data_IF_936357050641
#
_entry.id   IF_936357050641
#
_cell.length_a   1.000
_cell.length_b   1.000
_cell.length_c   1.000
_cell.angle_alpha   90.00
_cell.angle_beta   90.00
_cell.angle_gamma   90.00
#
_symmetry.space_group_name_H-M   'P 1'
#
loop_
_entity.id
_entity.type
_entity.pdbx_description
1 polymer ?
#
# COMPACT_ATOMS: atom_id res chain seq x y z
N UNK A 1 -21.21 -6.88 1.45
CA UNK A 1 -20.75 -7.79 1.01
C UNK A 1 -18.95 -7.83 0.77
N UNK A 2 -18.48 -9.10 0.83
CA UNK A 2 -16.80 -8.85 1.06
C UNK A 2 -16.42 -8.96 -0.50
N UNK A 3 -16.36 -7.92 -1.10
CA UNK A 3 -15.64 -7.94 -2.57
C UNK A 3 -14.13 -7.32 -2.37
N UNK A 4 -14.20 -6.74 -1.75
CA UNK A 4 -12.30 -6.20 -1.54
C UNK A 4 -11.42 -6.98 -1.43
N UNK A 5 -11.26 -7.54 -0.49
CA UNK A 5 -10.01 -9.00 -0.58
C UNK A 5 -9.91 -9.76 -1.89
N UNK A 6 -10.80 -10.21 -2.55
CA UNK A 6 -11.22 -10.91 -3.83
C UNK A 6 -11.25 -9.42 -5.07
N UNK A 7 -10.70 -8.65 -4.78
CA UNK A 7 -10.12 -7.59 -5.77
C UNK A 7 -8.70 -7.60 -5.48
N UNK A 8 -8.39 -7.01 -4.33
CA UNK A 8 -6.75 -7.42 -4.04
C UNK A 8 -6.56 -8.28 -4.25
N UNK A 9 -6.61 -9.71 -4.14
CA UNK A 9 -6.36 -10.88 -4.51
C UNK A 9 -6.04 -11.00 -6.48
N UNK A 10 -7.02 -10.09 -7.06
CA UNK A 10 -7.40 -9.99 -8.23
C UNK A 10 -6.17 -9.46 -8.43
N UNK A 11 -5.88 -8.04 -8.66
CA UNK A 11 -5.13 -7.46 -8.85
C UNK A 11 -3.50 -7.97 -8.53
N UNK A 12 -3.83 -8.51 -7.51
CA UNK A 12 -2.17 -9.49 -7.01
C UNK A 12 -1.60 -10.87 -8.02
N UNK A 13 -3.04 -11.26 -8.34
CA UNK A 13 -2.88 -11.77 -10.05
C UNK A 13 -2.45 -10.96 -10.79
N UNK A 14 -2.85 -10.38 -11.12
CA UNK A 14 -2.35 -9.56 -12.45
C UNK A 14 -1.35 -9.14 -12.63
N UNK A 15 -0.79 -8.30 -11.13
CA UNK A 15 0.66 -7.96 -11.26
C UNK A 15 1.39 -9.19 -11.67
N UNK A 16 1.35 -10.02 -10.91
CA UNK A 16 2.30 -11.47 -10.78
C UNK A 16 2.24 -11.95 -12.13
N UNK A 17 1.03 -11.83 -13.06
CA UNK A 17 1.05 -12.27 -14.18
C UNK A 17 1.79 -11.56 -15.43
N UNK A 18 1.86 -10.16 -14.62
CA UNK A 18 2.04 -9.47 -16.20
C UNK A 18 3.47 -8.68 -15.30
N UNK A 19 4.35 -9.41 -14.76
CA UNK A 19 5.66 -9.66 -14.01
C UNK A 19 6.46 -10.87 -15.26
N UNK A 20 7.87 -9.62 -15.81
CA UNK A 20 8.08 -10.51 -16.97
C UNK A 20 9.05 -11.60 -16.24
N UNK A 21 9.68 -11.34 -14.99
CA UNK A 21 10.76 -12.08 -14.84
C UNK A 21 10.28 -12.76 -13.08
N UNK A 22 9.61 -13.44 -13.21
CA UNK A 22 8.80 -14.43 -12.22
C UNK A 22 10.11 -15.57 -11.63
N UNK A 23 10.73 -15.02 -10.38
CA UNK A 23 12.15 -15.40 -10.19
C UNK A 23 11.92 -15.59 -8.75
N UNK A 24 12.83 -16.01 -7.79
CA UNK A 24 12.75 -16.24 -6.37
C UNK A 24 13.19 -14.55 -5.72
N UNK A 25 13.49 -14.06 -6.65
CA UNK A 25 14.10 -12.57 -6.11
C UNK A 25 12.56 -12.07 -5.80
N UNK A 26 11.76 -11.68 -6.77
CA UNK A 26 10.75 -10.97 -7.17
C UNK A 26 9.49 -12.02 -6.14
N UNK A 27 9.54 -13.49 -5.72
CA UNK A 27 8.81 -13.79 -4.83
C UNK A 27 9.32 -13.29 -3.18
N UNK A 28 10.57 -13.21 -3.01
CA UNK A 28 11.69 -12.64 -2.14
C UNK A 28 11.31 -11.18 -1.85
N UNK A 29 10.63 -10.76 -2.70
CA UNK A 29 10.33 -8.98 -2.58
C UNK A 29 9.51 -9.20 -2.06
N UNK A 30 8.07 -9.96 -2.97
CA UNK A 30 6.85 -9.28 -2.60
C UNK A 30 6.56 -10.11 -1.22
N UNK A 31 7.23 -11.22 -0.59
CA UNK A 31 7.04 -11.73 0.95
C UNK A 31 7.69 -10.78 1.66
N UNK A 32 9.02 -10.03 1.75
CA UNK A 32 9.17 -9.44 2.59
C UNK A 32 8.29 -7.67 2.99
N UNK A 33 8.02 -7.18 1.32
CA UNK A 33 7.45 -5.97 1.43
C UNK A 33 5.66 -6.37 2.47
N UNK A 34 5.65 -7.64 1.98
CA UNK A 34 3.66 -7.75 2.58
C UNK A 34 4.00 -8.19 3.93
N UNK A 35 5.29 -8.55 4.35
CA UNK A 35 5.19 -9.03 5.80
C UNK A 35 5.48 -8.04 6.33
N UNK A 36 6.53 -7.28 5.70
CA UNK A 36 6.93 -5.32 6.76
C UNK A 36 5.92 -4.77 6.92
N UNK A 37 5.00 -4.72 5.85
CA UNK A 37 3.51 -3.77 5.33
C UNK A 37 3.06 -4.47 6.56
N UNK A 38 2.38 -5.74 6.75
CA UNK A 38 1.37 -6.67 7.73
C UNK A 38 2.15 -6.28 9.53
N UNK A 39 3.54 -6.36 9.37
CA UNK A 39 4.35 -6.31 11.04
C UNK A 39 4.25 -4.88 11.45
N UNK A 40 4.15 -3.96 10.47
CA UNK A 40 4.44 -2.21 10.99
C UNK A 40 2.76 -1.61 11.04
N UNK A 41 1.46 -2.53 10.47
CA UNK A 41 -0.10 -2.56 10.82
C UNK A 41 0.08 -2.98 12.37
N UNK A 42 0.50 -4.41 12.45
CA UNK A 42 0.44 -5.32 13.96
C UNK A 42 1.13 -4.36 15.32
N UNK A 43 2.09 -3.53 14.68
CA UNK A 43 2.70 -2.54 15.73
C UNK A 43 1.79 -1.38 16.13
N UNK A 44 1.53 -0.92 14.76
CA UNK A 44 0.37 0.39 15.03
C UNK A 44 -0.76 -0.52 15.43
N UNK A 45 -1.90 -0.99 15.63
CA UNK A 45 -2.71 -1.35 16.29
C UNK A 45 -2.78 -2.06 17.98
N UNK A 46 -1.71 -2.81 17.78
CA UNK A 46 -1.09 -3.03 19.42
C UNK A 46 -0.61 -2.21 20.22
N UNK A 47 0.05 -1.31 19.49
CA UNK A 47 1.04 -0.32 20.47
C UNK A 47 0.44 0.94 20.51
N UNK A 48 -0.30 1.50 19.58
CA UNK A 48 -0.40 2.54 19.41
C UNK A 48 1.10 3.39 18.43
N UNK A 49 2.02 2.94 18.68
CA UNK A 49 3.12 3.49 17.97
C UNK A 49 3.59 4.11 16.99
N UNK A 50 2.57 3.35 16.41
CA UNK A 50 2.69 3.40 14.50
C UNK A 50 0.86 3.94 14.52
N UNK A 51 1.04 4.64 13.22
CA UNK A 51 -0.27 5.45 12.33
C UNK A 51 -0.99 6.06 13.90
N UNK A 52 -1.35 5.43 14.75
CA UNK A 52 -2.54 5.81 16.06
C UNK A 52 -2.45 4.98 16.45
N UNK A 53 -3.99 5.20 17.47
CA UNK A 53 -4.92 4.26 17.98
C UNK A 53 -6.09 4.18 16.83
N UNK A 54 -6.26 2.69 16.31
CA UNK A 54 -7.43 2.49 15.16
C UNK A 54 -8.03 0.78 15.12
N UNK A 55 -9.00 0.69 14.76
CA UNK A 55 -9.05 -0.44 14.56
C UNK A 55 -9.42 -1.30 13.49
N UNK A 56 -9.42 -2.26 12.80
CA UNK A 56 -10.12 -3.07 11.47
C UNK A 56 -11.07 -3.60 11.69
N UNK A 57 -11.79 -2.89 10.49
CA UNK A 57 -13.35 -3.22 10.21
C UNK A 57 -13.22 -4.72 9.57
N UNK A 58 -14.97 -5.30 9.18
CA UNK A 58 -14.81 -6.63 9.02
C UNK A 58 -14.56 -7.07 7.32
N UNK A 59 -14.45 -5.57 6.62
CA UNK A 59 -14.48 -5.06 5.52
C UNK A 59 -13.63 -5.96 4.45
N UNK A 60 -12.10 -6.05 5.25
CA UNK A 60 -10.89 -6.32 4.71
C UNK A 60 -10.25 -8.13 4.99
N UNK A 61 -11.29 -8.53 5.71
CA UNK A 61 -11.33 -9.84 5.38
C UNK A 61 -10.95 -10.63 7.14
N UNK A 62 -10.09 -12.20 6.50
CA UNK A 62 -9.60 -12.29 7.53
C UNK A 62 -8.48 -11.95 8.21
N UNK A 63 -8.84 -11.67 9.20
CA UNK A 63 -7.85 -11.21 10.50
C UNK A 63 -6.94 -12.11 11.16
N UNK A 64 -5.53 -11.67 11.18
CA UNK A 64 -4.31 -12.06 12.08
C UNK A 64 -3.85 -11.20 12.68
N UNK A 65 -3.85 -11.42 14.37
CA UNK A 65 -3.50 -10.41 15.52
C UNK A 65 -4.62 -9.08 15.30
N UNK A 66 -5.58 -9.35 15.11
CA UNK A 66 -6.44 -8.05 14.66
C UNK A 66 -6.42 -7.34 12.95
N UNK A 67 -5.54 -7.64 12.74
CA UNK A 67 -4.84 -6.96 11.43
C UNK A 67 -5.56 -8.02 10.14
N UNK A 68 -5.99 -7.37 9.32
CA UNK A 68 -6.60 -8.03 7.71
C UNK A 68 -5.16 -8.49 7.31
N UNK A 69 -4.97 -9.92 6.66
CA UNK A 69 -3.88 -9.97 5.83
C UNK A 69 -4.15 -9.43 4.76
N UNK A 70 -4.59 -8.93 3.84
CA UNK A 70 -4.89 -8.09 2.51
C UNK A 70 -4.13 -7.22 2.92
N UNK A 71 -3.79 -6.15 4.33
CA UNK A 71 -3.17 -4.68 4.60
C UNK A 71 -1.77 -5.41 3.78
N UNK A 72 -1.28 -6.73 4.47
CA UNK A 72 0.60 -6.71 3.25
C UNK A 72 0.60 -7.19 2.06
N UNK A 73 -0.95 -7.21 1.70
CA UNK A 73 -1.18 -7.52 0.09
C UNK A 73 -1.17 -6.27 -0.15
N UNK A 74 -1.81 -5.37 0.09
CA UNK A 74 -2.34 -4.06 0.07
C UNK A 74 -0.80 -3.08 -0.19
N UNK A 75 -0.15 -3.37 0.89
CA UNK A 75 1.42 -2.48 0.65
C UNK A 75 2.17 -3.41 -0.09
N UNK A 76 2.19 -4.48 -0.43
CA UNK A 76 3.51 -5.06 -2.11
C UNK A 76 2.36 -4.17 -2.90
N UNK A 77 1.06 -4.76 -3.38
CA UNK A 77 0.84 -3.76 -4.42
C UNK A 77 1.02 -2.33 -4.60
N UNK A 78 1.21 -1.44 -3.31
CA UNK A 78 1.16 0.27 -3.29
C UNK A 78 2.86 0.19 -3.91
N UNK A 79 3.51 -0.54 -3.26
CA UNK A 79 5.12 0.04 -3.26
C UNK A 79 5.42 -0.60 -4.45
N UNK A 80 4.89 -1.80 -4.94
CA UNK A 80 5.15 -2.52 -6.28
C UNK A 80 5.14 -1.54 -7.50
N UNK A 81 3.95 -0.86 -7.51
CA UNK A 81 2.83 0.02 -7.95
C UNK A 81 3.74 1.15 -8.37
N UNK A 82 4.10 1.96 -7.35
CA UNK A 82 4.73 2.95 -7.31
C UNK A 82 6.35 2.98 -7.62
N UNK A 83 7.09 2.15 -7.43
CA UNK A 83 8.14 1.79 -7.92
C UNK A 83 8.84 1.59 -9.08
N UNK A 84 7.81 0.88 -9.50
CA UNK A 84 7.60 0.32 -11.23
C UNK A 84 7.22 1.66 -12.15
N UNK A 85 6.59 2.65 -11.45
CA UNK A 85 5.79 3.89 -12.14
C UNK A 85 6.94 4.59 -12.00
N UNK A 86 7.93 5.07 -11.21
CA UNK A 86 8.71 5.90 -10.98
C UNK A 86 10.20 5.30 -11.65
N UNK A 87 10.27 3.89 -11.73
CA UNK A 87 11.89 3.63 -12.80
C UNK A 87 11.17 3.59 -14.04
N UNK A 88 9.65 3.72 -14.30
CA UNK A 88 9.75 4.64 -15.86
C UNK A 88 9.75 6.02 -16.34
N UNK A 89 10.00 6.66 -14.97
CA UNK A 89 9.69 8.16 -14.97
C UNK A 89 10.89 8.73 -15.33
N UNK A 90 11.32 10.12 -15.70
CA UNK A 90 13.11 9.99 -15.60
C UNK A 90 13.65 10.67 -14.89
N UNK A 91 13.35 10.50 -13.32
CA UNK A 91 14.32 10.02 -12.45
C UNK A 91 15.24 9.84 -12.06
N UNK A 92 16.37 9.81 -12.25
CA UNK A 92 17.44 8.36 -12.35
C UNK A 92 17.60 8.40 -10.37
N UNK A 93 17.89 9.47 -9.65
CA UNK A 93 18.37 9.57 -8.85
C UNK A 93 17.36 8.41 -7.78
N UNK A 94 17.95 7.43 -7.23
CA UNK A 94 17.22 6.15 -6.28
C UNK A 94 16.40 7.03 -5.02
N UNK A 95 17.01 8.36 -4.21
CA UNK A 95 16.71 8.85 -3.12
C UNK A 95 15.94 9.96 -3.60
N UNK A 96 15.86 10.35 -4.88
CA UNK A 96 14.83 10.96 -5.10
C UNK A 96 13.26 10.32 -5.57
N UNK A 97 13.22 9.34 -6.30
CA UNK A 97 12.46 8.26 -6.43
C UNK A 97 11.59 7.93 -4.98
N UNK A 98 12.68 7.28 -4.01
CA UNK A 98 11.95 7.32 -2.73
C UNK A 98 10.92 7.78 -1.91
N UNK A 99 11.63 9.42 -2.29
CA UNK A 99 11.11 10.49 -1.59
C UNK A 99 9.85 10.20 -2.17
N UNK A 100 9.75 10.64 -3.41
CA UNK A 100 8.60 11.22 -4.30
C UNK A 100 7.64 10.04 -4.30
N UNK A 101 8.38 8.87 -4.70
CA UNK A 101 6.77 7.71 -4.32
C UNK A 101 6.54 7.41 -2.78
N UNK A 102 7.54 7.90 -1.97
CA UNK A 102 6.82 7.73 -0.20
C UNK A 102 5.99 9.49 -0.58
N UNK A 103 6.46 10.09 -0.71
CA UNK A 103 4.67 10.97 -0.99
C UNK A 103 3.69 10.83 -1.77
N UNK A 104 4.05 10.01 -2.88
CA UNK A 104 2.74 9.54 -3.85
C UNK A 104 1.78 8.90 -2.85
N UNK A 105 2.33 8.00 -1.92
CA UNK A 105 1.98 6.69 -1.28
C UNK A 105 0.84 7.26 0.07
N UNK A 106 1.52 8.66 0.94
CA UNK A 106 0.91 9.40 1.63
C UNK A 106 -0.20 9.98 0.88
N UNK A 107 0.06 10.69 -0.21
CA UNK A 107 -1.37 11.25 -0.80
C UNK A 107 -2.17 10.31 -0.99
N UNK A 108 -1.87 9.08 -1.85
CA UNK A 108 -3.07 8.26 -1.87
C UNK A 108 -3.56 7.64 -0.36
N UNK A 109 -2.92 7.56 0.58
CA UNK A 109 -3.57 7.62 1.96
C UNK A 109 -3.97 8.31 2.58
N UNK A 110 -3.99 9.65 2.34
CA UNK A 110 -4.94 10.51 2.45
C UNK A 110 -6.36 10.62 1.88
N UNK A 111 -6.54 10.08 0.56
CA UNK A 111 -7.84 9.73 -0.15
C UNK A 111 -7.92 8.82 0.09
N UNK A 112 -7.47 7.47 0.66
CA UNK A 112 -8.28 6.46 1.24
C UNK A 112 -9.15 6.78 2.47
N UNK A 113 -8.63 7.59 3.21
CA UNK A 113 -8.81 7.50 4.82
C UNK A 113 -10.37 7.75 5.39
N UNK A 114 -11.27 8.96 4.28
CA UNK A 114 -12.57 8.60 4.69
C UNK A 114 -13.08 8.15 4.05
N UNK A 115 -13.06 7.03 2.87
CA UNK A 115 -13.61 6.27 2.48
C UNK A 115 -13.52 5.16 3.13
N UNK A 116 -11.90 4.77 3.93
CA UNK A 116 -11.84 3.72 4.69
C UNK A 116 -12.95 3.59 6.17
N UNK A 117 -12.83 4.85 6.69
CA UNK A 117 -14.01 5.18 7.66
C UNK A 117 -15.35 4.68 7.20
N UNK A 118 -15.54 5.28 6.05
CA UNK A 118 -17.34 5.07 5.68
C UNK A 118 -17.51 3.57 4.89
N UNK A 119 -16.49 2.51 5.06
CA UNK A 119 -16.87 1.53 4.17
C UNK A 119 -16.32 0.21 5.41
N UNK A 120 -16.01 0.91 6.65
CA UNK A 120 -15.88 -0.52 7.73
C UNK A 120 -14.19 -1.28 7.26
N UNK A 121 -13.23 -0.36 6.82
CA UNK A 121 -12.43 -0.60 6.30
C UNK A 121 -11.49 -1.09 8.08
N UNK A 122 -11.40 0.59 8.58
CA UNK A 122 -10.81 0.58 9.69
C UNK A 122 -11.49 2.22 10.29
N UNK A 123 -11.63 2.06 11.75
CA UNK A 123 -11.71 3.28 12.29
C UNK A 123 -10.68 4.14 13.20
N UNK A 124 -10.83 4.89 12.87
CA UNK A 124 -10.09 5.58 14.19
C UNK A 124 -10.61 6.25 15.92
N UNK A 125 -9.80 6.07 16.99
CA UNK A 125 -10.26 6.25 17.99
C UNK A 125 -10.82 8.12 18.35
N UNK A 126 -12.00 8.07 18.54
CA UNK A 126 -12.47 9.37 18.68
C UNK A 126 -12.83 9.88 17.36
N UNK A 127 -12.69 8.81 15.75
CA UNK A 127 -12.78 9.65 14.76
C UNK A 127 -12.60 10.82 14.22
N UNK A 128 -11.41 10.97 14.71
CA UNK A 128 -10.15 11.84 14.26
C UNK A 128 -8.76 11.03 13.91
N UNK A 129 -8.46 11.61 12.44
CA UNK A 129 -7.30 11.17 12.09
C UNK A 129 -5.91 11.90 12.30
N UNK A 130 -5.05 11.14 12.99
CA UNK A 130 -3.66 11.99 13.60
C UNK A 130 -3.09 12.41 12.48
N UNK A 131 -1.97 13.36 12.39
CA UNK A 131 -1.33 13.85 11.74
C UNK A 131 -0.21 12.77 11.59
N UNK A 132 0.21 12.07 12.36
CA UNK A 132 0.89 11.19 13.06
C UNK A 132 1.03 10.10 11.84
N UNK A 133 -0.43 9.56 11.60
CA UNK A 133 -0.66 8.64 10.36
C UNK A 133 0.20 8.73 9.44
N UNK A 134 -0.29 10.07 8.84
CA UNK A 134 0.84 10.76 7.35
C UNK A 134 2.22 10.29 7.70
N UNK A 135 2.72 10.81 8.43
CA UNK A 135 3.88 10.55 9.11
C UNK A 135 4.71 9.42 9.47
N UNK A 136 3.82 8.74 9.64
CA UNK A 136 4.20 6.79 10.02
C UNK A 136 4.00 6.57 8.04
N UNK A 137 2.85 6.54 7.57
CA UNK A 137 2.86 5.89 6.30
C UNK A 137 3.89 6.89 5.50
N UNK A 138 4.19 7.80 5.31
CA UNK A 138 5.80 8.40 4.36
C UNK A 138 6.61 7.35 4.80
N UNK A 139 7.13 7.51 6.06
CA UNK A 139 8.15 7.16 6.89
C UNK A 139 8.32 5.31 6.22
N UNK A 140 7.45 4.54 6.45
CA UNK A 140 7.27 3.10 6.07
C UNK A 140 7.18 2.80 4.55
N UNK A 141 6.21 4.06 3.66
CA UNK A 141 6.46 3.95 2.18
C UNK A 141 7.76 4.13 2.11
N UNK A 142 8.51 4.74 2.58
CA UNK A 142 10.14 5.48 2.18
C UNK A 142 10.90 4.25 2.43
N UNK A 143 10.81 3.88 3.76
CA UNK A 143 11.61 2.27 4.41
C UNK A 143 11.13 0.90 3.19
N UNK A 144 9.75 0.82 2.52
CA UNK A 144 9.63 -0.05 1.79
C UNK A 144 10.49 0.03 0.21
N UNK A 145 10.00 1.35 -0.12
CA UNK A 145 10.84 1.65 -1.40
C UNK A 145 11.94 1.98 -1.45
N UNK A 146 12.84 1.83 -0.98
CA UNK A 146 14.17 1.61 -0.37
C UNK A 146 14.37 0.36 -0.32
N UNK A 147 13.55 -0.61 0.09
CA UNK A 147 13.71 -2.27 -0.11
C UNK A 147 13.41 -2.46 -1.48
N UNK A 148 12.61 -2.04 -2.37
CA UNK A 148 12.39 -1.98 -3.76
C UNK A 148 13.90 -1.75 -4.89
N UNK A 149 14.30 -0.67 -4.06
CA UNK A 149 15.23 -0.03 -5.25
C UNK A 149 16.81 -1.03 -4.91
N UNK A 150 16.84 -1.45 -3.52
CA UNK A 150 17.58 -2.65 -3.60
C UNK A 150 17.57 -4.31 -4.39
N UNK A 151 15.99 -4.44 -4.73
CA UNK A 151 15.79 -5.74 -5.65
C UNK A 151 16.30 -5.35 -7.10
N UNK A 152 16.36 -4.49 -7.62
CA UNK A 152 16.98 -3.33 -8.86
C UNK A 152 16.38 -4.36 -10.02
N UNK A 153 15.11 -4.35 -9.77
CA UNK A 153 14.26 -4.91 -11.22
C UNK A 153 14.08 -3.80 -12.34
N UNK A 154 14.22 -4.92 -13.57
CA UNK A 154 14.12 -4.25 -14.62
C UNK A 154 12.93 -3.97 -14.94
N UNK A 155 13.00 -2.90 -16.13
CA UNK A 155 11.66 -1.93 -16.35
C UNK A 155 10.76 -2.97 -16.76
N UNK A 156 9.13 -2.90 -16.09
CA UNK A 156 8.24 -3.84 -16.21
C UNK A 156 7.06 -2.91 -17.01
N UNK A 157 5.92 -3.95 -17.09
CA UNK A 157 5.00 -3.82 -17.41
C UNK A 157 4.27 -2.37 -16.74
N UNK A 158 3.46 -1.44 -17.83
CA UNK A 158 2.84 -0.38 -17.45
C UNK A 158 1.67 -0.42 -16.53
N UNK A 159 1.17 -2.30 -16.24
CA UNK A 159 -0.18 -2.77 -15.64
C UNK A 159 0.06 -2.05 -14.29
N UNK A 160 1.43 -1.98 -13.65
CA UNK A 160 1.40 -1.29 -12.33
C UNK A 160 1.58 -0.02 -12.08
N UNK A 161 1.48 1.50 -13.10
CA UNK A 161 1.07 2.40 -13.39
C UNK A 161 -0.13 2.56 -13.15
N UNK A 162 -0.68 1.45 -14.24
CA UNK A 162 -2.80 1.69 -14.49
C UNK A 162 -2.98 1.54 -13.03
N UNK A 163 -2.37 0.34 -12.77
CA UNK A 163 -3.00 0.23 -11.36
C UNK A 163 -2.76 1.37 -10.54
N UNK A 164 -1.76 2.11 -9.90
CA UNK A 164 -1.48 3.00 -9.32
C UNK A 164 -2.36 3.89 -9.34
N UNK A 165 -2.55 4.77 -10.92
CA UNK A 165 -3.39 5.59 -11.16
C UNK A 165 -5.14 5.37 -11.01
N UNK A 166 -5.03 3.95 -11.28
CA UNK A 166 -6.71 3.59 -10.91
C UNK A 166 -7.07 3.74 -9.39
N UNK A 167 -5.69 3.30 -8.63
CA UNK A 167 -6.58 3.53 -7.19
C UNK A 167 -6.88 5.24 -6.87
N UNK A 168 -5.70 6.30 -7.24
CA UNK A 168 -6.12 7.68 -6.80
C UNK A 168 -7.33 8.18 -7.40
N UNK A 169 -7.62 7.63 -8.74
CA UNK A 169 -9.38 7.92 -9.61
C UNK A 169 -9.84 7.26 -8.77
N UNK A 170 -10.09 5.74 -8.64
CA UNK A 170 -11.18 5.01 -7.75
C UNK A 170 -11.17 6.31 -6.52
N UNK A 171 -10.44 6.48 -6.06
CA UNK A 171 -10.68 7.28 -4.14
C UNK A 171 -11.07 8.45 -4.37
N UNK A 172 -10.30 9.39 -5.58
CA UNK A 172 -11.30 10.37 -5.49
C UNK A 172 -12.16 10.33 -5.76
N UNK A 173 -13.14 9.94 -6.94
CA UNK A 173 -14.34 9.62 -7.38
C UNK A 173 -15.00 9.27 -6.57
N UNK A 174 -14.80 8.35 -5.13
CA UNK A 174 -15.60 7.94 -4.27
C UNK A 174 -15.80 8.79 -3.15
N UNK A 175 -14.43 10.00 -3.33
CA UNK A 175 -14.22 11.21 -1.99
C UNK A 175 -15.40 12.24 -2.58
N UNK A 176 -15.50 12.33 -4.16
CA UNK A 176 -16.68 13.45 -4.50
C UNK A 176 -17.87 12.78 -4.32
N UNK A 177 -18.20 11.50 -4.50
CA UNK A 177 -19.53 10.89 -4.75
C UNK A 177 -20.11 11.28 -3.02
N UNK A 178 -19.62 10.65 -2.12
CA UNK A 178 -19.99 10.30 -0.69
C UNK A 178 -19.29 11.24 0.29
#
# INVERSE_FOLDING_TARGET
MALVHWHLLLMLGVIIYSHDERNNNFIGFALIIAASGFIAECIGVHTGLLFGNYNYGGTLGSKLFEVPLMIGVNWFLLVYATGVTLKRSRIENKYLRIITGATILTLLDVLIEPIAIRFDYWHWTGGIIPVKNYVCWFLVSALLLFVFEKFEFKRQSVVATVLLVTQFVFFAVLNFVY
#
